data_IF_374677773686
#
_entry.id   IF_374677773686
#
_cell.length_a   1.000
_cell.length_b   1.000
_cell.length_c   1.000
_cell.angle_alpha   90.00
_cell.angle_beta   90.00
_cell.angle_gamma   90.00
#
_symmetry.space_group_name_H-M   'P 1'
#
loop_
_entity.id
_entity.type
_entity.pdbx_description
1 polymer ?
#
# COMPACT_ATOMS: atom_id res chain seq x y z
N UNK A 1 -74.17 49.85 29.64
CA UNK A 1 -73.86 48.87 29.06
C UNK A 1 -72.26 49.02 28.98
N UNK A 2 -71.15 48.62 29.57
CA UNK A 2 -69.87 48.96 29.97
C UNK A 2 -68.53 47.57 29.05
N UNK A 3 -69.65 46.55 29.00
CA UNK A 3 -69.07 45.33 29.20
C UNK A 3 -68.58 44.73 27.87
N UNK A 4 -69.27 45.58 26.69
CA UNK A 4 -68.94 45.02 25.24
C UNK A 4 -67.49 46.04 24.56
N UNK A 5 -67.26 47.10 25.39
CA UNK A 5 -65.67 47.62 24.98
C UNK A 5 -65.04 46.78 25.60
N UNK A 6 -65.03 46.17 26.46
CA UNK A 6 -63.57 45.47 27.16
C UNK A 6 -63.52 44.38 26.26
N UNK A 7 -64.56 43.16 25.84
CA UNK A 7 -64.29 42.64 25.56
C UNK A 7 -63.52 42.88 24.05
N UNK A 8 -63.73 43.60 22.72
CA UNK A 8 -63.04 44.22 21.93
C UNK A 8 -61.62 44.46 22.07
N UNK A 9 -61.58 45.24 23.33
CA UNK A 9 -59.40 45.63 22.98
C UNK A 9 -58.74 44.29 23.85
N UNK A 10 -59.64 43.57 24.21
CA UNK A 10 -59.01 42.07 24.87
C UNK A 10 -58.61 41.03 23.59
N UNK A 11 -59.59 41.16 22.70
CA UNK A 11 -59.32 40.31 21.35
C UNK A 11 -58.59 41.11 20.49
N UNK A 12 -57.91 42.60 20.31
CA UNK A 12 -57.53 42.93 19.42
C UNK A 12 -55.94 42.93 19.92
N UNK A 13 -55.66 43.12 21.50
CA UNK A 13 -54.46 42.84 22.22
C UNK A 13 -54.05 40.86 21.67
N UNK A 14 -55.01 40.50 21.73
CA UNK A 14 -54.47 39.09 21.36
C UNK A 14 -54.18 38.35 20.27
N UNK A 15 -54.78 38.96 19.16
CA UNK A 15 -54.29 38.87 17.85
C UNK A 15 -53.08 39.47 17.96
N UNK A 16 -52.95 41.21 18.26
CA UNK A 16 -51.59 41.56 18.21
C UNK A 16 -50.17 40.75 18.85
N UNK A 17 -50.84 39.97 19.74
CA UNK A 17 -49.46 39.23 20.27
C UNK A 17 -49.64 38.19 19.39
N UNK A 18 -50.53 37.36 19.15
CA UNK A 18 -49.92 36.23 18.12
C UNK A 18 -49.25 36.37 17.26
N UNK A 19 -50.07 37.98 16.00
CA UNK A 19 -48.93 38.17 15.03
C UNK A 19 -47.60 38.06 15.32
N UNK A 20 -47.11 39.03 16.28
CA UNK A 20 -45.80 39.11 17.16
C UNK A 20 -45.53 37.69 17.18
N UNK A 21 -45.60 36.54 17.99
CA UNK A 21 -45.07 35.80 18.18
C UNK A 21 -44.65 34.50 16.36
N UNK A 22 -45.73 34.88 15.59
CA UNK A 22 -45.94 34.01 14.39
C UNK A 22 -44.63 35.46 13.46
N UNK A 23 -44.44 36.66 13.61
CA UNK A 23 -43.41 36.75 13.11
C UNK A 23 -42.04 36.62 13.50
N UNK A 24 -42.05 36.52 15.34
CA UNK A 24 -40.92 36.05 15.38
C UNK A 24 -40.54 34.61 15.70
N UNK A 25 -41.49 34.07 15.29
CA UNK A 25 -41.29 32.22 14.96
C UNK A 25 -41.01 32.58 13.14
N UNK A 26 -41.58 33.03 12.25
CA UNK A 26 -40.83 33.26 10.93
C UNK A 26 -39.59 33.74 10.90
N UNK A 27 -38.41 34.65 11.59
CA UNK A 27 -37.71 35.48 11.79
C UNK A 27 -36.62 34.21 12.60
N UNK A 28 -37.16 33.21 13.54
CA UNK A 28 -36.44 32.45 13.50
C UNK A 28 -36.35 31.28 12.76
N UNK A 29 -36.99 30.44 12.02
CA UNK A 29 -36.88 29.92 11.28
C UNK A 29 -35.82 30.33 9.65
N UNK A 30 -35.82 31.47 9.45
CA UNK A 30 -35.08 32.08 8.48
C UNK A 30 -33.25 31.95 9.07
N UNK A 31 -33.60 32.55 9.94
CA UNK A 31 -31.96 32.48 10.90
C UNK A 31 -31.68 30.98 11.26
N UNK A 32 -32.48 30.00 11.48
CA UNK A 32 -31.88 28.67 11.79
C UNK A 32 -31.67 27.80 10.35
N UNK A 33 -32.26 28.48 9.15
CA UNK A 33 -32.06 28.00 7.96
C UNK A 33 -30.63 28.43 7.36
N UNK A 34 -30.52 29.59 7.65
CA UNK A 34 -29.61 30.49 7.52
C UNK A 34 -28.09 29.78 7.93
N UNK A 35 -28.15 29.27 9.25
CA UNK A 35 -27.13 29.04 10.01
C UNK A 35 -26.64 27.80 9.52
N UNK A 36 -27.97 26.80 9.14
CA UNK A 36 -27.59 25.22 8.35
C UNK A 36 -26.88 25.62 6.87
N UNK A 37 -27.91 26.14 6.58
CA UNK A 37 -26.67 26.26 5.21
C UNK A 37 -25.38 26.46 5.00
N UNK A 38 -25.52 27.69 5.93
CA UNK A 38 -24.01 28.29 6.23
C UNK A 38 -22.74 26.78 6.66
N UNK A 39 -23.46 26.23 7.87
CA UNK A 39 -22.62 24.68 8.15
C UNK A 39 -22.48 23.91 7.46
N UNK A 40 -23.67 23.82 6.29
CA UNK A 40 -23.56 22.78 5.12
C UNK A 40 -22.69 23.15 3.97
N UNK A 41 -22.91 24.04 3.88
CA UNK A 41 -21.58 24.73 2.76
C UNK A 41 -20.53 24.51 3.43
N UNK A 42 -20.31 24.95 4.69
CA UNK A 42 -18.63 24.92 5.41
C UNK A 42 -18.42 23.08 5.11
N UNK A 43 -19.44 22.51 5.39
CA UNK A 43 -18.85 21.14 5.46
C UNK A 43 -18.59 20.62 4.04
N UNK A 44 -19.06 21.02 3.16
CA UNK A 44 -19.27 20.97 1.92
C UNK A 44 -18.06 21.35 1.12
N UNK A 45 -17.38 22.00 1.59
CA UNK A 45 -15.98 22.84 1.31
C UNK A 45 -14.86 22.06 1.63
N UNK A 46 -15.02 22.14 3.19
CA UNK A 46 -13.85 20.89 3.80
C UNK A 46 -13.44 19.65 3.34
N UNK A 47 -15.09 18.98 2.87
CA UNK A 47 -15.17 17.92 2.48
C UNK A 47 -14.29 18.20 1.33
N UNK A 48 -14.34 18.78 0.66
CA UNK A 48 -13.95 19.17 -0.83
C UNK A 48 -12.10 18.97 -1.09
N UNK A 49 -11.45 19.79 0.02
CA UNK A 49 -10.61 19.85 0.31
C UNK A 49 -9.89 18.78 0.58
N UNK A 50 -10.47 17.94 1.62
CA UNK A 50 -10.27 16.58 2.14
C UNK A 50 -9.89 15.73 0.53
N UNK A 51 -11.10 15.34 -0.26
CA UNK A 51 -11.15 14.62 -1.27
C UNK A 51 -9.93 15.22 -2.11
N UNK A 52 -9.89 16.48 -2.30
CA UNK A 52 -8.75 17.07 -3.48
C UNK A 52 -7.43 16.61 -2.86
N UNK A 53 -6.95 16.37 -1.85
CA UNK A 53 -6.17 16.59 -0.71
C UNK A 53 -5.56 14.67 -0.83
N UNK A 54 -6.64 14.04 -0.88
CA UNK A 54 -6.42 12.60 -0.77
C UNK A 54 -6.78 12.11 -2.45
N UNK A 55 -7.38 12.74 -3.07
CA UNK A 55 -6.66 12.48 -5.10
C UNK A 55 -5.35 13.28 -5.39
N UNK A 56 -4.98 14.17 -4.85
CA UNK A 56 -3.74 14.44 -5.23
C UNK A 56 -2.74 13.65 -4.84
N UNK A 57 -3.02 13.32 -3.45
CA UNK A 57 -1.80 12.37 -2.65
C UNK A 57 -2.07 10.95 -3.31
N UNK A 58 -3.21 10.31 -3.93
CA UNK A 58 -3.06 9.27 -4.98
C UNK A 58 -2.40 9.19 -5.99
N UNK A 59 -2.87 10.44 -6.66
CA UNK A 59 -2.01 10.58 -8.01
C UNK A 59 -0.64 11.33 -7.81
N UNK A 60 -0.19 11.18 -6.92
CA UNK A 60 1.36 12.03 -6.47
C UNK A 60 2.30 10.55 -6.54
N UNK A 61 1.70 9.18 -5.49
CA UNK A 61 2.02 8.34 -6.13
C UNK A 61 2.16 7.88 -6.82
N UNK A 62 1.51 8.01 -8.23
CA UNK A 62 1.16 7.28 -9.59
C UNK A 62 1.71 7.98 -10.45
N UNK A 63 3.05 8.62 -10.58
CA UNK A 63 3.96 8.31 -11.33
C UNK A 63 4.96 7.45 -11.35
N UNK A 64 4.51 6.20 -11.13
CA UNK A 64 5.31 5.03 -10.98
C UNK A 64 6.79 4.81 -12.26
N UNK A 65 7.36 4.81 -12.28
CA UNK A 65 8.46 4.88 -13.38
C UNK A 65 8.05 3.26 -13.22
N UNK A 66 8.45 2.67 -14.39
CA UNK A 66 7.56 1.43 -14.27
C UNK A 66 8.93 1.01 -14.87
N UNK A 67 9.64 -0.08 -14.17
CA UNK A 67 10.87 -0.78 -14.30
C UNK A 67 10.77 -2.30 -15.01
N UNK A 68 11.84 -2.42 -15.95
CA UNK A 68 11.58 -4.27 -16.25
C UNK A 68 12.75 -4.44 -15.55
N UNK A 69 12.60 -6.09 -15.05
CA UNK A 69 13.41 -6.67 -14.10
C UNK A 69 14.53 -7.51 -15.00
N UNK A 70 15.43 -7.45 -14.71
CA UNK A 70 16.76 -8.25 -15.75
C UNK A 70 17.59 -9.07 -14.15
N UNK A 71 17.84 -10.25 -14.50
CA UNK A 71 18.84 -10.94 -13.92
C UNK A 71 20.03 -11.11 -14.62
N UNK A 72 21.30 -11.16 -14.04
CA UNK A 72 22.38 -11.40 -14.65
C UNK A 72 23.33 -11.88 -14.04
N UNK A 73 24.17 -12.86 -14.44
CA UNK A 73 25.40 -13.44 -14.55
C UNK A 73 26.35 -12.75 -14.43
N UNK A 74 27.68 -12.46 -13.77
CA UNK A 74 28.98 -12.33 -14.48
C UNK A 74 29.99 -13.25 -14.39
N UNK A 75 30.74 -13.45 -14.93
CA UNK A 75 32.13 -14.44 -15.28
C UNK A 75 32.74 -14.45 -14.69
N UNK A 76 34.25 -15.07 -14.80
CA UNK A 76 35.39 -14.25 -14.11
C UNK A 76 36.13 -13.75 -14.63
N UNK A 77 35.91 -13.18 -16.03
CA UNK A 77 35.99 -11.87 -16.71
C UNK A 77 35.92 -10.47 -16.30
N UNK A 78 34.48 -11.01 -15.39
CA UNK A 78 33.98 -9.74 -14.97
C UNK A 78 32.43 -8.93 -16.16
N UNK A 79 32.42 -10.40 -17.17
CA UNK A 79 31.62 -9.77 -18.52
C UNK A 79 29.98 -10.78 -17.77
N UNK A 80 28.94 -9.68 -17.77
CA UNK A 80 27.97 -9.63 -17.94
C UNK A 80 27.08 -10.43 -18.86
N UNK A 81 25.97 -11.53 -18.01
CA UNK A 81 25.74 -12.30 -19.11
C UNK A 81 24.65 -12.24 -18.48
N UNK A 82 22.96 -11.95 -19.61
CA UNK A 82 22.18 -11.92 -19.34
C UNK A 82 20.95 -13.33 -18.88
N UNK A 83 20.84 -13.81 -17.59
CA UNK A 83 20.44 -14.73 -17.31
C UNK A 83 18.32 -14.62 -17.96
N UNK A 84 17.91 -13.67 -17.34
CA UNK A 84 16.03 -13.41 -17.77
C UNK A 84 16.33 -11.99 -17.98
N UNK A 85 15.40 -11.85 -18.26
CA UNK A 85 14.65 -10.56 -18.81
C UNK A 85 13.13 -10.47 -19.09
N UNK A 86 12.69 -9.54 -17.94
CA UNK A 86 11.18 -9.33 -18.36
C UNK A 86 10.82 -7.95 -18.21
N UNK A 87 10.17 -7.85 -19.26
CA UNK A 87 9.60 -6.74 -19.44
C UNK A 87 9.04 -5.38 -18.56
N UNK A 88 9.07 -4.24 -18.13
CA UNK A 88 7.90 -3.37 -17.19
C UNK A 88 6.48 -3.88 -17.53
N UNK A 89 5.72 -4.44 -18.58
CA UNK A 89 4.90 -4.89 -18.52
C UNK A 89 4.36 -6.08 -17.49
N UNK A 90 5.80 -7.06 -17.43
CA UNK A 90 5.25 -8.48 -17.24
C UNK A 90 5.64 -8.40 -15.56
N UNK A 91 6.46 -7.45 -15.30
CA UNK A 91 7.77 -7.06 -13.89
C UNK A 91 6.68 -6.33 -13.48
N UNK A 92 5.86 -4.92 -13.50
CA UNK A 92 4.93 -4.38 -12.62
C UNK A 92 3.35 -4.79 -12.22
N UNK A 93 3.04 -5.37 -10.96
CA UNK A 93 1.84 -5.36 -11.05
C UNK A 93 1.30 -4.22 -10.11
N UNK A 94 0.06 -4.17 -9.71
CA UNK A 94 -0.83 -3.18 -9.12
C UNK A 94 -0.11 -2.84 -7.75
N UNK A 95 0.35 -3.77 -7.17
CA UNK A 95 1.08 -3.74 -6.30
C UNK A 95 2.93 -2.90 -5.80
N UNK A 96 3.02 -2.98 -7.14
CA UNK A 96 4.98 -2.41 -7.64
C UNK A 96 5.41 -3.30 -8.42
N UNK A 97 6.92 -3.81 -8.13
CA UNK A 97 7.70 -4.84 -9.29
C UNK A 97 7.94 -6.15 -8.20
N UNK A 98 8.19 -6.90 -9.22
CA UNK A 98 7.95 -8.13 -9.26
C UNK A 98 8.99 -8.82 -9.89
N UNK A 99 9.48 -10.32 -9.67
CA UNK A 99 10.15 -10.81 -10.21
C UNK A 99 9.54 -12.36 -9.98
N UNK A 100 9.62 -12.99 -11.09
CA UNK A 100 8.91 -14.51 -10.85
C UNK A 100 9.84 -15.60 -10.01
N UNK A 101 9.64 -16.26 -9.64
CA UNK A 101 10.01 -16.96 -8.66
C UNK A 101 10.77 -18.37 -9.61
N UNK A 102 10.54 -18.30 -11.13
CA UNK A 102 11.35 -19.66 -11.64
C UNK A 102 12.72 -18.27 -12.36
N UNK A 103 12.38 -16.88 -12.57
CA UNK A 103 13.54 -16.51 -13.09
C UNK A 103 14.87 -15.76 -11.59
N UNK A 104 14.30 -16.12 -10.70
CA UNK A 104 14.98 -16.07 -9.37
C UNK A 104 16.11 -17.33 -9.59
N UNK A 105 15.38 -18.39 -9.17
CA UNK A 105 15.91 -19.83 -9.66
C UNK A 105 16.94 -19.72 -10.47
N UNK A 106 16.43 -19.52 -11.39
CA UNK A 106 17.68 -19.67 -12.54
C UNK A 106 19.18 -18.84 -12.10
N UNK A 107 18.67 -17.84 -11.57
CA UNK A 107 19.57 -16.91 -11.04
C UNK A 107 20.48 -17.38 -9.64
N UNK A 108 19.57 -18.03 -8.65
CA UNK A 108 20.30 -18.62 -7.28
C UNK A 108 20.45 -20.00 -6.92
N UNK A 109 19.94 -21.02 -7.68
CA UNK A 109 19.34 -21.89 -8.05
C UNK A 109 18.67 -22.89 -6.82
N UNK A 110 17.73 -22.28 -6.60
CA UNK A 110 16.52 -22.41 -5.78
C UNK A 110 15.77 -24.10 -5.64
N UNK A 111 15.52 -24.17 -4.54
CA UNK A 111 14.59 -25.53 -4.67
C UNK A 111 13.07 -24.78 -4.55
N UNK A 112 12.20 -25.75 -5.18
CA UNK A 112 10.71 -25.11 -4.91
C UNK A 112 9.80 -26.76 -4.41
N UNK A 113 9.10 -26.64 -3.36
CA UNK A 113 8.24 -27.53 -3.37
C UNK A 113 6.53 -26.83 -2.38
N UNK A 114 5.61 -27.27 -3.00
CA UNK A 114 4.13 -27.28 -2.48
C UNK A 114 2.77 -26.98 -4.02
N UNK A 115 2.24 -26.37 -3.92
CA UNK A 115 1.11 -26.08 -5.03
C UNK A 115 0.66 -25.15 -5.33
N UNK A 116 -0.53 -24.55 -5.33
CA UNK A 116 -0.86 -23.18 -6.08
C UNK A 116 -1.10 -22.36 -4.96
N UNK A 117 -1.81 -22.74 -3.69
CA UNK A 117 -1.88 -22.02 -2.44
C UNK A 117 -0.41 -21.87 -2.10
N UNK A 118 0.48 -22.74 -1.57
CA UNK A 118 1.44 -22.59 -0.87
C UNK A 118 2.27 -23.13 -1.43
N UNK A 119 3.49 -21.81 -1.40
CA UNK A 119 5.05 -22.23 -1.91
C UNK A 119 6.05 -22.58 -1.07
N UNK A 120 6.91 -23.10 -0.71
CA UNK A 120 8.21 -23.37 0.04
C UNK A 120 9.56 -23.12 -1.21
N UNK A 121 10.22 -22.19 -0.72
CA UNK A 121 11.70 -21.67 -0.96
C UNK A 121 12.55 -22.50 -0.48
N UNK A 122 13.44 -23.19 -0.83
CA UNK A 122 14.57 -23.42 -0.04
C UNK A 122 15.48 -23.19 -0.95
N UNK A 123 16.75 -22.69 0.09
CA UNK A 123 18.15 -22.42 -0.51
C UNK A 123 19.33 -23.47 -0.30
N UNK A 124 19.34 -24.26 -1.18
CA UNK A 124 20.93 -25.11 -1.32
C UNK A 124 22.28 -25.15 -0.72
N UNK A 125 22.44 -25.78 0.10
CA UNK A 125 23.59 -25.33 0.85
C UNK A 125 23.48 -24.66 2.34
N UNK A 126 22.46 -23.74 2.49
CA UNK A 126 22.90 -23.20 3.58
C UNK A 126 21.52 -23.79 4.64
N UNK A 127 20.30 -24.40 3.62
CA UNK A 127 19.31 -25.04 4.44
C UNK A 127 18.22 -23.85 4.92
N UNK A 128 18.27 -22.69 4.79
CA UNK A 128 17.80 -22.30 4.86
C UNK A 128 16.44 -22.40 3.82
N UNK A 129 14.84 -21.81 4.43
CA UNK A 129 13.56 -21.80 3.85
C UNK A 129 12.86 -20.93 4.51
N UNK A 130 12.39 -20.25 2.95
CA UNK A 130 10.66 -19.38 3.42
C UNK A 130 9.61 -20.42 2.94
N UNK A 131 8.44 -20.38 3.32
CA UNK A 131 7.05 -20.74 3.35
C UNK A 131 6.36 -19.38 2.68
N UNK A 132 6.00 -19.74 2.02
CA UNK A 132 4.81 -18.09 1.16
C UNK A 132 3.61 -18.91 0.70
N UNK A 133 2.07 -18.03 1.14
CA UNK A 133 0.91 -18.29 0.57
C UNK A 133 0.83 -17.32 -0.71
N UNK A 134 -0.39 -17.57 -1.90
CA UNK A 134 -0.72 -16.98 -2.70
C UNK A 134 -1.26 -15.53 -1.97
N UNK A 135 -1.29 -14.71 -2.53
CA UNK A 135 -1.50 -13.35 -1.69
C UNK A 135 -1.56 -13.07 -0.60
N UNK A 136 -0.64 -13.74 -0.10
CA UNK A 136 -0.73 -13.22 1.75
C UNK A 136 0.91 -12.10 1.31
N UNK A 137 1.07 -10.83 2.39
CA UNK A 137 2.12 -10.55 2.79
C UNK A 137 2.31 -10.95 3.65
N UNK A 138 2.53 -11.88 4.44
CA UNK A 138 3.01 -12.41 5.23
C UNK A 138 3.14 -13.67 4.95
N UNK A 139 4.92 -13.72 5.04
CA UNK A 139 5.78 -14.49 4.81
C UNK A 139 6.62 -15.73 5.97
N UNK A 140 6.65 -17.14 5.99
CA UNK A 140 7.48 -17.51 7.23
C UNK A 140 9.16 -17.70 6.60
N UNK A 141 10.05 -17.20 7.42
CA UNK A 141 11.42 -16.96 7.08
C UNK A 141 11.96 -17.84 8.10
N UNK A 142 12.40 -19.02 7.79
CA UNK A 142 13.44 -19.97 9.12
C UNK A 142 12.60 -20.19 10.01
N UNK A 143 10.93 -20.45 9.97
CA UNK A 143 10.38 -20.68 11.35
C UNK A 143 9.67 -18.92 11.79
N UNK A 144 10.14 -17.66 11.45
CA UNK A 144 9.77 -16.49 11.75
C UNK A 144 8.64 -16.02 10.65
N UNK A 145 7.71 -15.49 11.47
CA UNK A 145 7.00 -14.26 10.50
C UNK A 145 7.40 -13.42 10.12
N UNK A 146 7.08 -12.95 8.82
CA UNK A 146 7.95 -11.30 8.47
C UNK A 146 6.45 -11.00 7.44
N UNK A 147 6.58 -9.46 7.66
CA UNK A 147 5.21 -9.30 6.64
C UNK A 147 5.75 -8.00 5.88
N UNK A 148 5.95 -8.57 4.81
CA UNK A 148 6.03 -7.61 3.48
C UNK A 148 5.20 -6.71 3.00
N UNK A 149 5.92 -5.50 2.83
CA UNK A 149 4.85 -4.33 2.35
C UNK A 149 4.11 -4.09 0.93
N UNK A 150 4.39 -5.41 0.16
CA UNK A 150 3.63 -6.33 -0.79
C UNK A 150 2.85 -7.37 -0.65
N UNK A 151 2.05 -8.37 -1.15
CA UNK A 151 1.52 -9.75 -0.98
C UNK A 151 2.56 -10.63 -2.02
N UNK A 152 2.76 -11.43 -1.59
CA UNK A 152 3.39 -12.44 -2.45
C UNK A 152 2.01 -12.81 -3.64
N UNK A 153 2.52 -12.88 -5.09
CA UNK A 153 1.14 -13.56 -6.30
C UNK A 153 1.79 -15.01 -6.75
N UNK A 154 0.19 -15.31 -6.93
CA UNK A 154 0.27 -16.21 -7.96
C UNK A 154 -0.78 -15.84 -9.29
N UNK A 155 -0.43 -15.81 -11.02
CA UNK A 155 -1.00 -15.39 -11.71
C UNK A 155 -0.50 -16.78 -12.49
N UNK A 156 -1.41 -17.54 -13.26
CA UNK A 156 -1.66 -18.48 -13.81
C UNK A 156 -0.40 -19.57 -13.56
N UNK A 157 -0.45 -20.05 -11.91
CA UNK A 157 -0.14 -21.14 -11.75
C UNK A 157 1.85 -20.58 -11.62
N UNK A 158 2.41 -19.38 -11.81
CA UNK A 158 3.47 -18.91 -11.26
C UNK A 158 3.47 -18.16 -9.78
N UNK A 159 4.37 -18.15 -9.43
CA UNK A 159 4.53 -17.27 -8.31
C UNK A 159 5.18 -16.41 -8.51
N UNK A 160 5.05 -14.85 -7.98
CA UNK A 160 5.77 -13.62 -8.47
C UNK A 160 6.12 -12.97 -6.70
N UNK A 161 7.49 -13.00 -6.59
CA UNK A 161 7.89 -12.08 -5.69
C UNK A 161 8.20 -10.71 -6.10
N UNK A 162 7.50 -10.20 -4.46
CA UNK A 162 7.87 -8.50 -4.71
C UNK A 162 9.13 -8.25 -4.23
N UNK A 163 9.96 -7.50 -5.66
CA UNK A 163 11.83 -7.32 -5.33
C UNK A 163 12.17 -7.35 -3.96
N UNK A 164 11.23 -6.37 -3.14
CA UNK A 164 11.88 -6.01 -2.18
C UNK A 164 11.98 -6.58 -1.02
N UNK A 165 11.25 -8.50 -1.33
CA UNK A 165 11.67 -9.53 -0.57
C UNK A 165 12.97 -9.68 -0.61
N UNK A 166 13.56 -9.83 -2.01
CA UNK A 166 14.88 -9.96 -2.62
C UNK A 166 16.04 -9.08 -2.03
N UNK A 167 15.55 -7.66 -1.71
CA UNK A 167 16.00 -6.36 -1.34
C UNK A 167 16.64 -7.11 0.23
N UNK A 168 15.57 -6.77 0.74
CA UNK A 168 15.53 -6.66 2.59
C UNK A 168 15.36 -8.16 2.92
N UNK A 169 15.38 -9.42 2.40
CA UNK A 169 15.29 -10.76 3.37
C UNK A 169 16.61 -11.67 2.40
N UNK A 170 17.30 -11.16 1.16
CA UNK A 170 18.21 -12.16 0.86
C UNK A 170 19.62 -11.54 1.14
N UNK A 171 20.33 -12.64 1.14
CA UNK A 171 22.09 -11.94 1.06
C UNK A 171 22.43 -12.65 0.30
N UNK A 172 23.23 -11.73 -0.57
CA UNK A 172 24.19 -12.07 -1.78
C UNK A 172 23.69 -12.13 -3.03
N UNK A 173 22.84 -11.29 -2.97
CA UNK A 173 22.38 -10.38 -4.06
C UNK A 173 22.32 -8.73 -4.07
N UNK A 174 22.79 -8.42 -4.90
CA UNK A 174 22.76 -6.70 -5.55
C UNK A 174 21.58 -6.90 -6.33
N UNK A 175 20.88 -5.40 -6.07
CA UNK A 175 19.89 -4.91 -6.67
C UNK A 175 20.28 -3.34 -7.06
N UNK A 176 20.41 -3.09 -8.17
CA UNK A 176 20.50 -1.55 -8.85
C UNK A 176 19.32 -1.06 -9.46
N UNK A 177 18.97 0.06 -9.40
CA UNK A 177 18.19 0.48 -10.03
C UNK A 177 18.58 1.60 -11.15
N UNK A 178 18.31 1.06 -12.44
CA UNK A 178 18.74 2.14 -13.81
C UNK A 178 17.66 3.07 -13.95
N UNK A 179 17.28 4.21 -13.94
CA UNK A 179 16.31 5.28 -13.79
C UNK A 179 15.97 5.75 -15.50
N UNK A 180 17.51 5.90 -16.07
CA UNK A 180 17.97 5.76 -17.27
C UNK A 180 17.17 4.94 -18.40
N UNK A 181 17.35 3.49 -17.97
CA UNK A 181 16.84 2.24 -18.66
C UNK A 181 15.83 1.75 -17.99
N UNK A 182 15.19 2.47 -17.20
CA UNK A 182 13.72 1.74 -16.49
C UNK A 182 14.25 0.10 -16.24
N UNK A 183 15.17 0.36 -15.87
CA UNK A 183 15.37 -1.44 -15.40
C UNK A 183 16.04 -1.54 -13.84
N UNK A 184 15.48 -2.38 -13.45
CA UNK A 184 16.26 -2.71 -12.14
C UNK A 184 16.77 -4.20 -12.41
N UNK A 185 17.80 -4.01 -11.90
CA UNK A 185 19.05 -5.09 -11.98
C UNK A 185 19.49 -6.02 -11.25
N UNK A 186 19.66 -6.98 -11.14
CA UNK A 186 19.67 -8.38 -9.76
C UNK A 186 20.90 -8.93 -10.53
N UNK A 187 21.90 -9.48 -9.16
CA UNK A 187 22.98 -9.75 -9.92
C UNK A 187 23.55 -10.50 -8.59
N UNK A 188 24.32 -11.53 -8.42
CA UNK A 188 25.13 -11.71 -7.33
C UNK A 188 26.09 -11.39 -7.17
N UNK A 189 26.12 -10.84 -5.63
CA UNK A 189 27.35 -9.51 -4.70
C UNK A 189 29.13 -10.28 -4.79
N UNK A 190 28.69 -11.51 -4.89
CA UNK A 190 30.25 -11.81 -5.46
C UNK A 190 30.67 -12.22 -7.00
N UNK A 191 30.10 -11.73 -7.75
CA UNK A 191 30.28 -11.73 -9.57
C UNK A 191 30.78 -13.51 -9.51
N UNK A 192 30.32 -14.36 -8.92
CA UNK A 192 30.95 -15.96 -9.80
C UNK A 192 30.18 -16.73 -9.45
N UNK A 193 29.74 -17.93 -9.65
CA UNK A 193 28.87 -18.99 -9.90
C UNK A 193 29.00 -19.89 -8.65
N UNK A 194 28.93 -19.30 -7.60
CA UNK A 194 29.06 -19.49 -6.18
C UNK A 194 27.28 -19.19 -5.83
N UNK A 195 26.76 -20.50 -5.65
CA UNK A 195 25.14 -20.48 -5.65
C UNK A 195 25.21 -20.83 -3.87
N UNK A 196 26.81 -20.99 -3.28
CA UNK A 196 27.19 -20.94 -1.89
C UNK A 196 27.13 -19.98 -0.91
N UNK A 197 26.14 -18.58 -1.12
CA UNK A 197 26.18 -17.89 -0.47
C UNK A 197 24.96 -17.38 -0.22
N UNK A 198 23.72 -17.85 -0.71
CA UNK A 198 22.44 -17.09 -0.19
C UNK A 198 22.03 -17.79 1.09
N UNK A 199 21.25 -16.88 1.98
CA UNK A 199 20.98 -16.57 3.29
C UNK A 199 19.03 -16.00 3.49
N UNK A 200 18.77 -16.16 3.86
CA UNK A 200 17.60 -15.30 4.26
C UNK A 200 18.50 -14.71 5.67
N UNK A 201 18.25 -13.73 5.85
CA UNK A 201 18.14 -12.65 6.24
C UNK A 201 17.36 -12.83 8.05
N UNK A 202 17.86 -13.84 9.19
CA UNK A 202 16.74 -13.47 10.05
C UNK A 202 16.10 -11.83 10.56
N UNK A 203 14.47 -11.75 10.83
CA UNK A 203 14.00 -11.09 10.84
C UNK A 203 14.59 -10.77 11.94
N UNK A 204 14.47 -9.39 13.16
CA UNK A 204 15.10 -8.62 14.35
C UNK A 204 13.67 -9.79 15.00
N UNK A 205 13.91 -10.77 15.96
CA UNK A 205 13.19 -10.41 17.08
C UNK A 205 12.98 -9.71 17.89
N UNK A 206 12.03 -9.31 18.11
CA UNK A 206 11.56 -8.53 19.16
C UNK A 206 12.13 -8.10 20.76
N UNK A 207 12.80 -9.31 21.06
CA UNK A 207 13.01 -9.48 22.44
C UNK A 207 14.70 -9.05 22.75
N UNK A 208 15.01 -7.70 21.41
CA UNK A 208 16.07 -7.38 21.66
C UNK A 208 16.38 -5.90 22.05
N UNK A 209 14.96 -5.92 22.17
CA UNK A 209 15.31 -3.73 22.90
C UNK A 209 15.48 -3.78 24.07
N UNK A 210 16.72 -3.75 23.99
CA UNK A 210 16.94 -3.71 25.76
C UNK A 210 16.00 -2.15 26.20
N UNK A 211 15.46 -2.03 27.05
CA UNK A 211 15.07 -0.80 27.78
C UNK A 211 15.90 -0.44 28.03
N UNK A 212 16.28 1.45 28.29
CA UNK A 212 17.42 2.15 28.47
C UNK A 212 16.54 1.86 29.91
N UNK A 213 17.66 2.22 31.06
CA UNK A 213 17.81 2.26 32.65
C UNK A 213 17.70 3.70 32.95
#
# INVERSE_FOLDING_TARGET
MPQEKTQTKKTAVSKARAEKIAAAKRKRRTVTLVILSLFLTFYIAVSLVITAGVLISFNSVRSKVLFGVRTVKYNSSNRETVVTSASAKESNFGYGLYISADDLDKLCGFSFAGDKEKLTVIIPGSGDYMECYSGSSVVMINGTRVRLSQPVLNISGKFYFPVILAEEYLTGLKIEYSESDKLCRISLENGEDTVLGFRFKQPVSPSKIKQPD
#
